data_IF_195420179683
#
_entry.id   IF_195420179683
#
_cell.length_a   1.000
_cell.length_b   1.000
_cell.length_c   1.000
_cell.angle_alpha   90.00
_cell.angle_beta   90.00
_cell.angle_gamma   90.00
#
_symmetry.space_group_name_H-M   'P 1'
#
loop_
_entity.id
_entity.type
_entity.pdbx_description
1 polymer ?
#
# COMPACT_ATOMS: atom_id res chain seq x y z
N UNK A 1 -7.54 -6.88 -37.14
CA UNK A 1 -6.74 -6.70 -35.51
C UNK A 1 -7.39 -7.58 -34.50
N UNK A 2 -6.41 -8.37 -34.44
CA UNK A 2 -6.59 -9.37 -33.55
C UNK A 2 -6.88 -8.92 -31.77
N UNK A 3 -8.12 -9.23 -31.03
CA UNK A 3 -7.69 -8.95 -29.76
C UNK A 3 -7.04 -9.76 -29.04
N UNK A 4 -5.95 -8.87 -28.48
CA UNK A 4 -4.89 -9.78 -28.17
C UNK A 4 -5.23 -9.24 -26.59
N UNK A 5 -5.47 -8.25 -26.18
CA UNK A 5 -6.38 -8.10 -24.89
C UNK A 5 -7.49 -8.53 -24.19
N UNK A 6 -8.24 -9.53 -24.95
CA UNK A 6 -9.49 -9.26 -24.86
C UNK A 6 -10.15 -10.65 -24.60
N UNK A 7 -8.83 -11.80 -24.67
CA UNK A 7 -9.02 -13.56 -24.68
C UNK A 7 -8.44 -14.25 -23.96
N UNK A 8 -8.22 -15.73 -24.18
CA UNK A 8 -7.65 -16.45 -23.17
C UNK A 8 -6.33 -15.75 -22.90
N UNK A 9 -5.21 -15.14 -24.11
CA UNK A 9 -3.96 -15.44 -24.13
C UNK A 9 -3.39 -14.02 -22.82
N UNK A 10 -4.34 -13.35 -21.96
CA UNK A 10 -4.34 -12.87 -20.70
C UNK A 10 -4.27 -13.81 -19.81
N UNK A 11 -4.57 -14.63 -19.66
CA UNK A 11 -4.07 -15.91 -18.66
C UNK A 11 -3.11 -16.95 -19.09
N UNK A 12 -3.15 -16.93 -20.21
CA UNK A 12 -1.86 -17.65 -20.38
C UNK A 12 -0.35 -16.62 -19.99
N UNK A 13 -0.25 -15.02 -20.61
CA UNK A 13 0.83 -14.61 -19.55
C UNK A 13 0.58 -14.82 -18.32
N UNK A 14 -0.34 -14.53 -17.77
CA UNK A 14 -0.39 -14.21 -15.91
C UNK A 14 0.13 -15.90 -15.66
N UNK A 15 -0.74 -16.94 -16.19
CA UNK A 15 0.60 -18.31 -15.82
C UNK A 15 1.68 -18.42 -16.14
N UNK A 16 2.66 -17.92 -17.20
CA UNK A 16 3.68 -18.02 -17.75
C UNK A 16 4.99 -17.09 -16.46
N UNK A 17 4.12 -15.57 -16.26
CA UNK A 17 4.75 -14.87 -15.31
C UNK A 17 4.50 -16.03 -13.71
N UNK A 18 3.60 -16.14 -12.95
CA UNK A 18 3.23 -17.00 -12.28
C UNK A 18 4.09 -18.16 -11.78
N UNK A 19 5.05 -18.54 -13.13
CA UNK A 19 5.72 -19.89 -13.17
C UNK A 19 7.24 -19.21 -12.98
N UNK A 20 7.62 -18.28 -13.91
CA UNK A 20 8.99 -17.55 -13.54
C UNK A 20 9.00 -17.04 -12.29
N UNK A 21 8.31 -16.01 -11.18
CA UNK A 21 8.10 -15.43 -9.69
C UNK A 21 7.60 -16.32 -8.92
N UNK A 22 6.60 -17.32 -9.02
CA UNK A 22 6.21 -18.02 -8.08
C UNK A 22 4.89 -16.95 -7.64
N UNK A 23 3.25 -17.92 -6.94
CA UNK A 23 2.03 -17.55 -6.46
C UNK A 23 2.05 -16.50 -5.71
N UNK A 24 3.70 -16.87 -4.80
CA UNK A 24 3.84 -15.94 -3.14
C UNK A 24 4.15 -14.58 -3.70
N UNK A 25 4.65 -14.37 -4.69
CA UNK A 25 5.33 -13.01 -5.30
C UNK A 25 4.86 -12.33 -5.96
N UNK A 26 3.88 -11.96 -7.22
CA UNK A 26 3.65 -11.56 -7.54
C UNK A 26 2.10 -10.50 -6.33
N UNK A 27 1.64 -11.01 -5.69
CA UNK A 27 0.91 -10.49 -4.33
C UNK A 27 1.54 -9.94 -3.48
N UNK A 28 3.11 -10.07 -3.08
CA UNK A 28 3.93 -9.68 -2.33
C UNK A 28 3.99 -8.03 -3.19
N UNK A 29 5.14 -8.13 -4.39
CA UNK A 29 5.22 -7.18 -5.36
C UNK A 29 4.00 -6.19 -5.83
N UNK A 30 2.87 -6.41 -5.76
CA UNK A 30 1.88 -5.58 -5.86
C UNK A 30 1.33 -5.22 -4.62
N UNK A 31 1.44 -5.64 -3.41
CA UNK A 31 1.22 -4.92 -2.24
C UNK A 31 1.75 -3.98 -1.47
N UNK A 32 3.14 -4.11 -2.30
CA UNK A 32 4.94 -3.07 -2.07
C UNK A 32 4.10 -2.14 -2.80
N UNK A 33 4.10 -2.23 -4.01
CA UNK A 33 4.29 -0.82 -4.84
C UNK A 33 2.76 -0.26 -5.09
N UNK A 34 1.69 -1.21 -4.54
CA UNK A 34 0.53 -0.34 -4.34
C UNK A 34 0.80 0.63 -2.73
N UNK A 35 1.12 -0.09 -1.87
CA UNK A 35 1.07 1.30 -0.67
C UNK A 35 2.03 2.35 -1.14
N UNK A 36 3.38 2.13 -2.30
CA UNK A 36 3.87 3.64 -2.54
C UNK A 36 2.98 4.25 -3.50
N UNK A 37 2.33 3.69 -4.29
CA UNK A 37 1.73 4.08 -5.47
C UNK A 37 0.14 4.77 -4.47
N UNK A 38 -0.27 4.79 -3.35
CA UNK A 38 -1.38 4.45 -2.75
C UNK A 38 -1.13 6.24 -2.11
N UNK A 39 0.07 6.42 -1.18
CA UNK A 39 0.86 7.87 -0.55
C UNK A 39 1.07 8.94 -1.99
N UNK A 40 1.92 8.20 -3.27
CA UNK A 40 1.99 9.25 -4.37
C UNK A 40 0.28 9.62 -4.65
N UNK A 41 -0.33 9.10 -4.74
CA UNK A 41 -2.00 9.32 -5.63
C UNK A 41 -2.31 10.11 -4.75
N UNK A 42 -2.49 9.91 -3.17
CA UNK A 42 -2.63 10.54 -2.26
C UNK A 42 -2.22 12.27 -1.96
N UNK A 43 -1.17 12.01 -2.39
CA UNK A 43 0.12 13.52 -2.60
C UNK A 43 -0.16 14.40 -3.61
N UNK A 44 -0.39 13.36 -4.77
CA UNK A 44 -1.24 14.26 -6.10
C UNK A 44 -2.27 14.64 -5.63
N UNK A 45 -3.44 13.83 -4.85
CA UNK A 45 -4.76 14.32 -4.92
C UNK A 45 -4.75 15.54 -4.42
N UNK A 46 -4.13 15.41 -3.03
CA UNK A 46 -4.09 16.44 -2.04
C UNK A 46 -3.66 17.89 -2.94
N UNK A 47 -2.41 17.90 -3.82
CA UNK A 47 -2.23 18.66 -4.57
C UNK A 47 -2.93 19.58 -5.87
N UNK A 48 -3.91 18.11 -6.41
CA UNK A 48 -4.69 18.61 -7.52
C UNK A 48 -6.51 19.18 -6.67
N UNK A 49 -6.35 18.71 -5.14
CA UNK A 49 -7.34 19.54 -4.43
C UNK A 49 -7.18 21.05 -4.01
N UNK A 50 -5.74 21.04 -3.20
CA UNK A 50 -4.84 22.84 -2.92
C UNK A 50 -5.43 23.50 -3.99
N UNK A 51 -4.88 22.85 -5.61
CA UNK A 51 -5.32 24.07 -6.73
C UNK A 51 -6.29 24.10 -6.71
N UNK A 52 -7.73 23.83 -6.17
CA UNK A 52 -8.64 23.73 -6.27
C UNK A 52 -9.82 24.46 -5.11
N UNK A 53 -8.70 24.24 -4.00
CA UNK A 53 -9.25 24.63 -2.60
C UNK A 53 -8.22 25.66 -2.48
N UNK A 54 -7.36 26.31 -3.12
CA UNK A 54 -6.91 27.76 -3.09
C UNK A 54 -8.59 29.20 -3.42
N UNK A 55 -9.13 28.41 -3.96
CA UNK A 55 -10.57 28.88 -3.96
C UNK A 55 -11.31 29.01 -2.80
N UNK A 56 -11.19 27.98 -1.79
CA UNK A 56 -11.85 27.83 -0.78
C UNK A 56 -10.85 27.03 0.17
N UNK A 57 -10.59 28.29 1.43
CA UNK A 57 -10.02 27.85 3.02
C UNK A 57 -10.35 26.59 3.44
N UNK A 58 -9.34 26.14 4.18
CA UNK A 58 -8.91 25.68 4.88
C UNK A 58 -9.69 24.21 5.91
N UNK A 59 -8.87 23.22 5.83
CA UNK A 59 -8.69 22.15 7.45
C UNK A 59 -7.97 21.03 6.88
N UNK A 60 -7.04 20.50 7.46
CA UNK A 60 -6.48 18.84 7.50
C UNK A 60 -7.66 17.88 8.47
N UNK A 61 -8.23 17.38 7.74
CA UNK A 61 -8.21 16.17 8.59
C UNK A 61 -7.94 14.73 9.17
N UNK A 62 -6.89 15.27 9.86
CA UNK A 62 -6.28 13.90 10.61
C UNK A 62 -7.03 12.45 10.49
N UNK A 63 -7.08 11.48 9.85
CA UNK A 63 -7.34 10.43 9.77
C UNK A 63 -6.78 9.23 9.13
N UNK A 64 -5.81 8.70 10.16
CA UNK A 64 -5.50 7.05 9.96
C UNK A 64 -4.88 6.55 10.73
N UNK A 65 -4.91 6.59 11.64
CA UNK A 65 -4.43 5.69 13.44
C UNK A 65 -4.58 4.47 12.77
N UNK A 66 -3.94 3.81 12.14
CA UNK A 66 -4.02 2.36 11.93
C UNK A 66 -3.58 0.98 12.73
N UNK A 67 -3.76 0.66 13.86
CA UNK A 67 -3.35 -0.49 14.31
C UNK A 67 -2.63 -1.38 13.77
N UNK A 68 -1.41 -1.20 14.24
CA UNK A 68 -0.66 -3.00 14.78
C UNK A 68 -0.73 -3.24 16.56
N UNK A 69 -1.87 -3.40 17.04
CA UNK A 69 -1.70 -4.51 17.74
C UNK A 69 -1.53 -5.92 17.70
N UNK A 70 -0.85 -6.36 17.84
CA UNK A 70 0.00 -7.84 18.13
C UNK A 70 1.81 -7.65 18.09
N UNK A 71 1.92 -8.02 19.08
CA UNK A 71 1.93 -8.89 20.14
C UNK A 71 2.33 -8.58 21.59
N UNK A 72 1.76 -8.53 22.40
CA UNK A 72 2.15 -8.65 23.99
C UNK A 72 3.04 -9.82 23.82
N UNK A 73 4.16 -10.10 24.42
CA UNK A 73 4.86 -10.93 25.29
C UNK A 73 5.26 -10.62 26.45
N UNK A 74 4.98 -10.91 27.42
CA UNK A 74 4.64 -10.26 28.86
C UNK A 74 6.36 -11.02 29.56
N UNK A 75 7.26 -10.14 29.20
CA UNK A 75 8.91 -10.16 29.82
C UNK A 75 8.67 -9.52 31.21
N UNK A 76 8.44 -10.40 31.93
CA UNK A 76 8.93 -10.17 33.80
C UNK A 76 10.37 -8.85 33.30
N UNK A 77 10.06 -8.21 34.23
CA UNK A 77 10.71 -7.76 35.69
C UNK A 77 12.64 -8.39 35.54
N UNK A 78 13.02 -6.99 35.51
CA UNK A 78 13.34 -5.94 36.53
C UNK A 78 14.17 -4.47 36.01
N UNK A 79 14.22 -3.75 36.09
CA UNK A 79 15.17 -2.70 36.80
C UNK A 79 14.67 -1.72 37.46
N UNK A 80 16.06 -1.71 38.86
CA UNK A 80 16.44 -0.16 38.95
C UNK A 80 17.52 -0.20 39.22
N UNK A 81 18.21 0.88 38.60
CA UNK A 81 19.75 0.93 39.00
C UNK A 81 19.47 1.58 41.01
N UNK A 82 21.10 1.66 41.38
CA UNK A 82 21.11 2.33 42.41
C UNK A 82 20.42 1.93 43.93
N UNK A 83 21.73 1.37 44.62
CA UNK A 83 22.53 1.86 45.68
C UNK A 83 23.54 1.54 45.75
#
# INVERSE_FOLDING_TARGET
>A
MGNLFAGPHLWIILIIILLLFGAAKLPALAKSMGQSARVFRGEMKAMKAEDAADKADGTPSDTASGTTTSAEAPSTDTPPRSS
#
